data_IF_885936707977
#
_entry.id   IF_885936707977
#
_cell.length_a   1.000
_cell.length_b   1.000
_cell.length_c   1.000
_cell.angle_alpha   90.00
_cell.angle_beta   90.00
_cell.angle_gamma   90.00
#
_symmetry.space_group_name_H-M   'P 1'
#
loop_
_entity.id
_entity.type
_entity.pdbx_description
1 polymer ?
#
# COMPACT_ATOMS: atom_id res chain seq x y z
N UNK A 1 -36.71 -18.90 -7.61
CA UNK A 1 -36.53 -17.45 -6.68
C UNK A 1 -36.33 -17.48 -5.41
N UNK A 2 -35.28 -17.43 -5.24
CA UNK A 2 -35.23 -17.44 -3.49
C UNK A 2 -34.15 -15.96 -2.96
N UNK A 3 -34.81 -15.21 -2.96
CA UNK A 3 -34.66 -14.09 -2.41
C UNK A 3 -33.11 -13.78 -1.17
N UNK A 4 -32.39 -13.44 -1.72
CA UNK A 4 -31.51 -13.28 -0.38
C UNK A 4 -31.72 -11.69 -0.47
N UNK A 5 -31.75 -11.80 0.89
CA UNK A 5 -31.94 -10.35 1.84
C UNK A 5 -30.84 -9.36 0.93
N UNK A 6 -30.90 -8.71 -0.17
CA UNK A 6 -30.26 -7.53 -0.59
C UNK A 6 -29.81 -6.75 0.94
N UNK A 7 -28.50 -6.49 1.15
CA UNK A 7 -28.20 -6.19 2.53
C UNK A 7 -28.21 -4.93 2.01
N UNK A 8 -29.34 -3.98 2.67
CA UNK A 8 -29.33 -2.77 2.93
C UNK A 8 -28.53 -2.24 3.91
N UNK A 9 -27.02 -1.71 3.11
CA UNK A 9 -26.55 -1.35 4.72
C UNK A 9 -27.24 -0.06 5.37
N UNK A 10 -28.25 -0.62 6.80
CA UNK A 10 -28.47 0.67 7.35
C UNK A 10 -27.27 2.12 7.70
N UNK A 11 -28.27 2.97 7.56
CA UNK A 11 -27.62 4.01 6.95
C UNK A 11 -26.81 4.88 8.85
N UNK A 12 -26.67 3.91 9.67
CA UNK A 12 -26.14 3.96 10.52
C UNK A 12 -24.47 2.96 10.23
N UNK A 13 -24.88 2.17 9.41
CA UNK A 13 -23.68 1.29 9.37
C UNK A 13 -22.53 2.17 8.55
N UNK A 14 -23.19 2.65 7.30
CA UNK A 14 -22.63 3.27 6.27
C UNK A 14 -21.61 4.67 7.12
N UNK A 15 -22.31 5.43 7.54
CA UNK A 15 -22.06 6.24 8.38
C UNK A 15 -20.69 6.15 9.52
N UNK A 16 -21.12 4.50 9.85
CA UNK A 16 -19.70 4.75 11.08
C UNK A 16 -18.69 3.98 10.33
N UNK A 17 -18.69 3.69 8.88
CA UNK A 17 -17.76 2.97 8.63
C UNK A 17 -16.95 4.13 7.48
N UNK A 18 -17.68 5.39 7.34
CA UNK A 18 -16.94 6.58 6.78
C UNK A 18 -16.21 7.63 7.85
N UNK A 19 -16.61 7.50 9.32
CA UNK A 19 -16.26 8.15 10.39
C UNK A 19 -14.76 7.09 10.89
N UNK A 20 -14.99 5.89 10.79
CA UNK A 20 -13.47 4.84 10.71
C UNK A 20 -12.38 5.28 9.94
N UNK A 21 -13.29 5.60 8.26
CA UNK A 21 -12.68 5.77 6.88
C UNK A 21 -11.50 7.22 7.77
N UNK A 22 -12.29 8.39 8.21
CA UNK A 22 -11.71 9.62 7.97
C UNK A 22 -10.95 10.00 9.15
N UNK A 23 -11.67 9.27 10.64
CA UNK A 23 -10.33 8.97 11.73
C UNK A 23 -8.97 8.79 10.84
N UNK A 24 -9.25 7.10 10.55
CA UNK A 24 -7.85 6.65 9.64
C UNK A 24 -6.92 7.46 8.92
N UNK A 25 -7.63 8.34 7.89
CA UNK A 25 -6.73 9.27 7.36
C UNK A 25 -6.40 9.67 7.74
N UNK A 26 -7.40 10.75 9.00
CA UNK A 26 -6.62 11.60 9.96
C UNK A 26 -5.86 11.48 10.53
N UNK A 27 -5.77 10.44 11.16
CA UNK A 27 -4.47 9.67 11.72
C UNK A 27 -3.20 9.11 11.28
N UNK A 28 -3.01 9.06 9.79
CA UNK A 28 -2.05 8.79 9.22
C UNK A 28 -1.38 9.98 8.44
N UNK A 29 -2.84 11.37 8.34
CA UNK A 29 -2.09 12.69 8.20
C UNK A 29 -1.86 13.22 9.22
N UNK A 30 -1.54 13.07 10.28
CA UNK A 30 -1.07 14.12 11.27
C UNK A 30 0.21 13.84 11.34
N UNK A 31 0.90 12.93 10.90
CA UNK A 31 2.52 12.63 11.04
C UNK A 31 3.04 12.89 9.85
N UNK A 32 2.32 13.73 8.95
CA UNK A 32 2.99 14.20 7.33
C UNK A 32 3.67 15.73 8.02
N UNK A 33 4.91 15.69 7.20
CA UNK A 33 5.81 16.75 7.35
C UNK A 33 6.11 18.08 5.76
N UNK A 34 6.04 19.21 6.17
CA UNK A 34 6.86 19.90 5.24
C UNK A 34 8.21 19.56 4.69
N UNK A 35 8.98 18.84 6.07
CA UNK A 35 9.75 19.07 6.07
C UNK A 35 10.52 17.49 5.09
N UNK A 36 9.34 16.33 5.33
CA UNK A 36 9.47 15.27 4.31
C UNK A 36 9.48 15.90 2.68
N UNK A 37 8.93 16.71 2.70
CA UNK A 37 8.73 16.81 0.61
C UNK A 37 10.42 17.49 0.58
N UNK A 38 10.60 18.53 1.33
CA UNK A 38 12.03 19.58 1.27
C UNK A 38 13.42 18.19 1.18
N UNK A 39 13.12 17.31 1.89
CA UNK A 39 14.13 15.84 2.00
C UNK A 39 14.06 15.18 0.88
N UNK A 40 12.87 14.99 0.01
CA UNK A 40 12.60 14.27 -1.68
C UNK A 40 13.24 15.37 -2.29
N UNK A 41 13.44 17.24 -2.19
CA UNK A 41 14.01 17.86 -2.73
C UNK A 41 15.48 17.93 -2.81
N UNK A 42 15.89 17.61 -2.16
CA UNK A 42 17.57 17.77 -2.00
C UNK A 42 17.69 16.32 -2.34
N UNK A 43 17.48 15.32 -1.93
CA UNK A 43 17.48 13.80 -2.43
C UNK A 43 16.64 13.47 -3.19
N UNK A 44 16.33 13.30 -4.58
CA UNK A 44 15.02 13.11 -5.70
C UNK A 44 15.14 11.66 -5.67
N UNK A 45 16.35 11.51 -5.83
CA UNK A 45 16.73 10.15 -6.50
C UNK A 45 15.81 8.90 -5.72
N UNK A 46 16.25 8.52 -4.90
CA UNK A 46 15.73 7.76 -3.67
C UNK A 46 13.92 7.56 -4.25
N UNK A 47 13.55 8.66 -3.52
CA UNK A 47 11.89 8.64 -3.58
C UNK A 47 11.25 8.80 -4.83
N UNK A 48 11.93 9.83 -5.57
CA UNK A 48 11.12 9.80 -7.03
C UNK A 48 11.08 8.48 -7.53
N UNK A 49 11.95 7.67 -7.69
CA UNK A 49 12.47 6.42 -8.32
C UNK A 49 11.18 4.91 -7.60
N UNK A 50 11.35 5.04 -6.43
CA UNK A 50 10.14 4.29 -6.14
C UNK A 50 8.91 4.49 -5.92
N UNK A 51 8.36 6.09 -6.16
CA UNK A 51 6.97 6.39 -6.17
C UNK A 51 6.77 5.99 -7.79
N UNK A 52 7.67 6.07 -8.64
CA UNK A 52 7.43 5.61 -10.05
C UNK A 52 7.20 3.72 -10.19
N UNK A 53 7.95 3.05 -9.10
CA UNK A 53 7.87 1.62 -9.53
C UNK A 53 6.02 1.54 -8.41
N UNK A 54 5.96 2.64 -7.76
CA UNK A 54 5.07 2.41 -6.57
C UNK A 54 3.11 2.91 -7.42
N UNK A 55 3.33 3.75 -7.85
CA UNK A 55 2.45 4.40 -8.49
C UNK A 55 2.25 4.10 -9.92
N UNK A 56 3.47 3.71 -10.73
CA UNK A 56 3.59 3.70 -12.04
C UNK A 56 3.24 2.38 -12.56
N UNK A 57 4.69 1.49 -12.14
CA UNK A 57 4.90 0.11 -12.53
C UNK A 57 4.22 -0.67 -11.80
N UNK A 58 3.78 -0.61 -10.45
CA UNK A 58 3.07 -2.11 -10.07
C UNK A 58 1.49 -1.99 -10.34
N UNK A 59 0.73 -0.73 -10.51
CA UNK A 59 -0.47 -0.95 -10.65
C UNK A 59 -0.16 -1.47 -12.31
N UNK A 60 0.42 -1.01 -13.03
CA UNK A 60 0.40 -1.03 -14.86
C UNK A 60 1.10 -2.69 -15.06
N UNK A 61 2.27 -3.38 -14.09
CA UNK A 61 2.26 -4.62 -14.10
C UNK A 61 1.03 -5.54 -13.32
N UNK A 62 0.14 -5.07 -12.65
CA UNK A 62 -0.80 -5.72 -11.65
C UNK A 62 -1.99 -6.33 -12.80
N UNK A 63 -2.55 -4.96 -13.81
CA UNK A 63 -3.13 -4.66 -14.55
C UNK A 63 -3.10 -5.75 -15.63
N UNK A 64 -1.31 -6.02 -16.20
CA UNK A 64 -0.91 -6.78 -17.30
C UNK A 64 -1.13 -8.40 -16.40
N UNK A 65 -0.75 -8.47 -15.30
CA UNK A 65 -0.75 -9.89 -15.30
C UNK A 65 -1.98 -10.26 -14.78
N UNK A 66 -3.08 -9.61 -14.10
CA UNK A 66 -4.49 -9.84 -14.18
C UNK A 66 -5.09 -10.64 -15.64
N UNK A 67 -4.67 -9.52 -16.64
CA UNK A 67 -5.47 -9.72 -17.99
C UNK A 67 -4.40 -10.82 -18.61
N UNK A 68 -3.53 -10.86 -18.79
CA UNK A 68 -3.10 -12.29 -19.31
C UNK A 68 -3.05 -13.82 -18.15
N UNK A 69 -3.39 -13.51 -17.10
CA UNK A 69 -4.02 -14.66 -16.75
C UNK A 69 -5.05 -14.91 -16.83
N UNK A 70 -5.81 -13.88 -17.06
CA UNK A 70 -7.70 -14.16 -17.24
C UNK A 70 -7.97 -14.13 -15.92
N UNK A 71 -7.68 -13.09 -14.87
CA UNK A 71 -8.36 -13.28 -13.33
C UNK A 71 -9.76 -13.05 -13.40
N UNK A 72 -10.59 -13.66 -12.34
CA UNK A 72 -11.41 -13.38 -12.33
C UNK A 72 -11.73 -11.72 -12.18
N UNK A 73 -12.87 -10.79 -12.70
CA UNK A 73 -12.78 -9.59 -12.89
C UNK A 73 -12.81 -8.70 -11.67
N UNK A 74 -13.54 -9.23 -9.99
CA UNK A 74 -13.72 -8.81 -9.27
C UNK A 74 -12.38 -9.05 -8.23
N UNK A 75 -11.82 -10.42 -8.65
CA UNK A 75 -10.37 -10.25 -8.46
C UNK A 75 -9.90 -9.37 -8.87
N UNK A 76 -9.40 -9.13 -10.08
CA UNK A 76 -8.41 -8.61 -10.55
C UNK A 76 -8.60 -6.60 -10.22
N UNK A 77 -9.74 -6.61 -10.03
CA UNK A 77 -10.21 -5.29 -9.79
C UNK A 77 -9.44 -4.98 -8.38
N UNK A 78 -9.73 -5.92 -6.76
CA UNK A 78 -9.01 -6.12 -6.10
C UNK A 78 -7.82 -5.81 -5.97
N UNK A 79 -7.17 -6.55 -6.49
CA UNK A 79 -5.89 -6.63 -6.83
C UNK A 79 -5.25 -5.39 -7.39
N UNK A 80 -6.15 -4.68 -8.25
CA UNK A 80 -5.41 -3.60 -8.88
C UNK A 80 -5.78 -2.58 -7.97
N UNK A 81 -6.16 -2.14 -7.13
CA UNK A 81 -6.87 -1.18 -6.32
C UNK A 81 -5.60 -1.22 -4.99
N UNK A 82 -4.89 -2.43 -4.53
CA UNK A 82 -4.01 -2.47 -3.66
C UNK A 82 -2.79 -2.19 -4.25
N UNK A 83 -2.58 -2.68 -5.32
CA UNK A 83 -1.32 -1.98 -6.25
C UNK A 83 -1.57 0.18 -6.12
N UNK A 84 -2.47 0.02 -6.56
CA UNK A 84 -2.74 2.01 -6.52
C UNK A 84 -2.72 2.27 -5.43
N UNK A 85 -2.67 1.17 -4.18
CA UNK A 85 -2.32 2.40 -2.88
C UNK A 85 -0.90 2.78 -2.43
N UNK A 86 -0.50 3.48 -1.54
CA UNK A 86 0.81 4.11 -1.07
C UNK A 86 0.95 3.21 -0.40
N UNK A 87 2.12 3.35 -0.03
CA UNK A 87 3.23 2.54 0.71
C UNK A 87 2.59 2.62 2.57
N UNK A 88 2.99 1.60 2.83
CA UNK A 88 2.18 1.68 4.18
C UNK A 88 2.83 1.97 5.49
N UNK A 89 2.12 2.00 6.58
CA UNK A 89 3.39 2.90 7.76
C UNK A 89 4.41 1.60 8.30
N UNK A 90 3.65 0.70 7.77
CA UNK A 90 4.69 -0.48 8.44
C UNK A 90 6.30 -0.75 7.64
N UNK A 91 6.25 -0.13 6.43
CA UNK A 91 7.47 -0.28 5.78
C UNK A 91 8.33 0.03 6.36
N UNK A 92 7.95 1.77 7.45
CA UNK A 92 9.18 2.18 7.89
C UNK A 92 9.82 1.11 8.91
N UNK A 93 8.79 0.56 9.57
CA UNK A 93 9.48 -0.35 11.04
C UNK A 93 10.67 -1.44 10.14
N UNK A 94 10.15 -2.19 9.50
CA UNK A 94 10.45 -3.17 7.90
C UNK A 94 11.74 -2.73 7.58
N UNK A 95 11.76 -1.66 7.38
CA UNK A 95 13.22 -0.89 7.06
C UNK A 95 14.06 -0.13 7.83
N UNK A 96 13.57 0.01 8.72
CA UNK A 96 14.67 0.20 9.90
C UNK A 96 15.29 -1.17 10.24
N UNK A 97 14.58 -2.19 10.55
CA UNK A 97 14.40 -4.02 11.07
C UNK A 97 15.34 -4.24 9.96
N UNK A 98 15.42 -3.88 8.47
CA UNK A 98 16.27 -4.55 7.58
C UNK A 98 18.00 -3.87 7.59
N UNK A 99 17.47 -2.60 8.34
CA UNK A 99 19.04 -1.68 8.10
C UNK A 99 19.28 -0.57 6.98
N UNK A 100 17.62 -0.70 6.33
CA UNK A 100 17.72 0.37 5.29
C UNK A 100 17.89 1.92 5.88
N UNK A 101 17.75 2.51 4.44
CA UNK A 101 17.67 4.27 4.98
C UNK A 101 16.01 4.28 5.12
N UNK A 102 16.41 4.49 6.50
CA UNK A 102 14.79 4.99 7.17
C UNK A 102 13.76 6.22 7.27
N UNK A 103 15.28 7.38 6.89
CA UNK A 103 14.93 8.72 6.07
C UNK A 103 14.08 8.61 4.58
N UNK A 104 14.56 7.96 3.56
CA UNK A 104 14.17 7.68 2.55
C UNK A 104 12.58 7.02 2.69
N UNK A 105 12.53 6.31 3.79
CA UNK A 105 11.27 4.99 3.51
C UNK A 105 10.44 6.02 4.13
N UNK A 106 10.39 6.86 5.24
CA UNK A 106 9.40 7.92 5.74
C UNK A 106 8.91 9.00 4.88
N UNK A 107 10.28 9.78 4.16
CA UNK A 107 9.52 10.58 3.52
C UNK A 107 8.99 9.93 1.99
N UNK A 108 9.41 8.75 1.51
CA UNK A 108 8.35 7.82 0.48
C UNK A 108 7.00 7.64 0.98
N UNK A 109 6.92 7.07 2.47
CA UNK A 109 5.24 6.87 3.03
C UNK A 109 4.56 8.22 2.69
N UNK A 110 5.23 9.26 3.12
CA UNK A 110 4.74 11.15 3.35
C UNK A 110 4.25 11.71 2.23
N UNK A 111 5.50 11.53 0.90
CA UNK A 111 5.25 11.44 -0.36
C UNK A 111 3.93 10.87 -1.35
N UNK A 112 4.08 9.47 -0.94
CA UNK A 112 3.14 8.56 -1.52
C UNK A 112 1.77 8.57 -0.67
N UNK A 113 1.21 8.90 0.63
CA UNK A 113 0.01 9.07 1.36
C UNK A 113 -0.99 10.41 1.03
N UNK A 114 -0.13 11.44 0.65
CA UNK A 114 -0.47 12.86 -0.11
C UNK A 114 -0.98 12.32 -1.68
N UNK A 115 0.19 11.71 -2.45
CA UNK A 115 0.20 11.67 -3.97
C UNK A 115 -1.25 10.40 -3.97
N UNK A 116 -1.62 9.72 -2.65
CA UNK A 116 -2.66 8.09 -3.17
C UNK A 116 -3.12 9.52 -3.10
N UNK A 117 -4.34 10.34 -2.54
CA UNK A 117 -5.71 10.94 -2.81
C UNK A 117 -5.96 10.84 -4.31
N UNK A 118 -5.05 11.20 -5.15
CA UNK A 118 -5.00 11.76 -6.35
C UNK A 118 -4.72 10.24 -7.25
N UNK A 119 -3.80 9.58 -7.05
CA UNK A 119 -2.85 8.64 -7.85
C UNK A 119 -3.63 6.85 -7.49
N UNK A 120 -4.14 7.00 -6.45
CA UNK A 120 -5.07 6.10 -5.97
C UNK A 120 -6.34 5.69 -6.97
N UNK A 121 -7.28 6.83 -6.82
CA UNK A 121 -8.61 6.43 -8.00
C UNK A 121 -8.09 6.62 -9.35
N UNK A 122 -7.40 7.45 -9.80
CA UNK A 122 -7.01 7.57 -10.72
C UNK A 122 -6.23 6.66 -11.40
N UNK A 123 -5.35 5.37 -10.74
CA UNK A 123 -4.96 3.95 -11.65
C UNK A 123 -6.03 3.16 -11.22
N UNK A 124 -6.98 2.88 -10.20
CA UNK A 124 -8.02 2.09 -10.47
C UNK A 124 -8.80 2.48 -11.31
N UNK A 125 -9.13 3.30 -11.21
CA UNK A 125 -10.26 3.73 -12.71
C UNK A 125 -9.79 3.72 -13.96
N UNK A 126 -8.14 3.69 -14.13
CA UNK A 126 -7.77 3.90 -15.66
C UNK A 126 -7.04 2.47 -15.58
N UNK A 127 -6.87 1.50 -14.86
CA UNK A 127 -6.08 0.32 -14.85
C UNK A 127 -7.37 -1.01 -14.90
N UNK A 128 -8.41 -0.63 -14.30
CA UNK A 128 -9.79 -1.42 -13.93
C UNK A 128 -10.43 -1.36 -15.29
N UNK A 129 -10.31 -0.16 -16.25
CA UNK A 129 -11.30 -0.02 -17.61
C UNK A 129 -9.63 -0.35 -18.54
N UNK A 130 -8.90 -0.65 -18.67
CA UNK A 130 -7.91 -0.69 -19.73
C UNK A 130 -7.60 -2.63 -20.13
N UNK A 131 -8.13 -3.27 -18.53
CA UNK A 131 -8.08 -4.25 -18.73
C UNK A 131 -9.50 -4.83 -19.09
N UNK A 132 -9.57 -5.97 -20.33
CA UNK A 132 -10.83 -5.57 -20.95
C UNK A 132 -11.72 -6.82 -20.34
N UNK A 133 -11.30 -7.53 -19.27
CA UNK A 133 -12.09 -8.20 -18.40
C UNK A 133 -12.60 -7.97 -17.65
N UNK A 134 -12.08 -6.82 -16.92
CA UNK A 134 -13.09 -6.18 -15.66
C UNK A 134 -13.70 -4.51 -16.17
N UNK A 135 -13.36 -4.01 -17.05
CA UNK A 135 -13.94 -2.82 -17.60
C UNK A 135 -15.83 -2.92 -17.30
N UNK A 136 -16.38 -4.21 -18.04
CA UNK A 136 -17.75 -4.32 -18.00
C UNK A 136 -18.07 -4.23 -16.12
N UNK A 137 -17.61 -4.89 -15.46
CA UNK A 137 -17.27 -5.09 -13.62
C UNK A 137 -17.64 -3.79 -13.88
N UNK A 138 -16.44 -2.98 -13.74
CA UNK A 138 -16.31 -1.46 -13.24
C UNK A 138 -17.59 -0.61 -13.47
N UNK A 139 -17.88 -0.74 -14.96
CA UNK A 139 -19.01 0.27 -15.57
C UNK A 139 -20.48 0.03 -14.76
N UNK A 140 -20.36 -1.71 -14.29
CA UNK A 140 -22.01 -2.27 -13.85
C UNK A 140 -21.78 -1.50 -12.03
N UNK A 141 -20.82 -1.18 -11.54
CA UNK A 141 -20.67 -1.11 -10.41
C UNK A 141 -20.38 0.43 -10.09
N UNK A 142 -19.96 1.37 -11.42
CA UNK A 142 -20.20 2.58 -11.35
C UNK A 142 -21.21 3.40 -12.22
N UNK A 143 -22.10 4.19 -11.11
CA UNK A 143 -22.61 5.04 -11.76
C UNK A 143 -21.73 6.18 -12.12
N UNK A 144 -21.53 6.50 -13.23
CA UNK A 144 -20.73 7.71 -13.96
C UNK A 144 -19.30 7.48 -13.55
N UNK A 145 -18.10 7.63 -14.23
CA UNK A 145 -16.94 7.75 -14.16
C UNK A 145 -16.51 8.75 -13.65
N UNK A 146 -16.79 9.87 -13.49
CA UNK A 146 -16.65 11.20 -13.03
C UNK A 146 -17.25 11.57 -11.54
N UNK A 147 -18.34 11.18 -11.10
CA UNK A 147 -18.67 11.43 -9.85
C UNK A 147 -18.17 10.42 -8.52
N UNK A 148 -17.65 9.54 -9.37
CA UNK A 148 -17.04 8.31 -8.16
C UNK A 148 -15.59 8.88 -7.94
N UNK A 149 -14.36 9.51 -9.11
CA UNK A 149 -13.31 9.83 -8.89
C UNK A 149 -13.51 11.29 -7.90
N UNK A 150 -14.25 12.46 -7.95
CA UNK A 150 -14.61 13.21 -7.41
C UNK A 150 -15.02 13.17 -5.85
N UNK A 151 -16.08 11.80 -5.91
CA UNK A 151 -16.55 11.73 -4.36
C UNK A 151 -15.00 10.97 -3.33
N UNK A 152 -14.63 9.73 -4.03
CA UNK A 152 -13.59 9.50 -3.51
C UNK A 152 -12.45 10.25 -2.74
N UNK A 153 -12.11 11.44 -4.01
CA UNK A 153 -11.08 12.78 -4.17
C UNK A 153 -11.48 13.38 -2.56
N UNK A 154 -12.63 13.43 -2.75
CA UNK A 154 -13.18 14.52 -1.64
C UNK A 154 -12.75 13.99 -0.40
N UNK A 155 -13.40 12.50 -0.26
CA UNK A 155 -13.71 11.66 0.75
C UNK A 155 -12.44 11.54 1.79
N UNK A 156 -11.36 11.61 0.76
CA UNK A 156 -10.10 11.05 0.77
C UNK A 156 -8.75 12.16 1.37
N UNK A 157 -9.73 13.18 0.20
CA UNK A 157 -8.48 14.44 0.24
C UNK A 157 -8.65 15.32 2.30
N UNK A 158 -10.18 15.55 2.16
CA UNK A 158 -10.58 16.53 3.40
C UNK A 158 -9.89 16.25 4.68
N UNK A 159 -10.34 14.65 5.11
CA UNK A 159 -9.47 14.30 6.42
C UNK A 159 -8.26 14.33 6.51
N UNK A 160 -7.49 14.03 5.49
CA UNK A 160 -5.64 14.18 4.98
C UNK A 160 -5.34 15.91 5.53
N UNK A 161 -6.27 16.36 4.34
CA UNK A 161 -5.57 18.03 4.90
C UNK A 161 -5.95 18.64 6.44
N UNK A 162 -7.14 18.15 6.95
CA UNK A 162 -7.29 18.66 8.27
C UNK A 162 -6.15 17.62 9.39
N UNK A 163 -5.79 17.01 8.95
CA UNK A 163 -4.94 15.76 9.70
C UNK A 163 -3.32 16.58 9.72
N UNK A 164 -3.07 16.86 8.59
CA UNK A 164 -1.81 17.92 8.66
C UNK A 164 -1.72 19.05 9.02
N UNK A 165 -3.02 19.88 8.86
CA UNK A 165 -2.81 21.08 9.75
C UNK A 165 -2.78 20.85 11.26
N UNK A 166 -3.62 19.69 11.82
CA UNK A 166 -3.94 19.36 13.26
C UNK A 166 -2.70 19.39 13.39
N UNK A 167 -1.45 18.02 12.69
CA UNK A 167 0.08 17.85 12.88
C UNK A 167 0.57 18.67 13.07
N UNK A 168 0.51 20.07 12.18
CA UNK A 168 1.59 21.16 11.92
C UNK A 168 1.06 21.92 13.33
N UNK A 169 -0.11 22.10 13.79
CA UNK A 169 -0.57 23.09 14.96
C UNK A 169 -0.08 22.53 15.94
N UNK A 170 -0.36 21.24 16.33
CA UNK A 170 0.03 20.41 17.66
C UNK A 170 1.11 19.52 17.29
N UNK A 171 2.69 19.69 17.23
CA UNK A 171 3.32 18.65 16.88
C UNK A 171 3.48 18.22 18.76
N UNK A 172 2.83 18.10 19.54
CA UNK A 172 3.14 17.69 20.71
C UNK A 172 1.88 16.55 20.78
N UNK A 173 1.08 16.74 19.81
CA UNK A 173 -0.09 15.67 19.67
C UNK A 173 0.91 14.87 18.70
N UNK A 174 0.83 14.93 17.89
CA UNK A 174 1.55 13.90 16.89
C UNK A 174 2.50 12.71 17.57
N UNK A 175 3.90 13.15 18.67
CA UNK A 175 4.46 12.47 19.27
C UNK A 175 3.69 11.69 20.06
N UNK A 176 3.15 12.19 20.52
CA UNK A 176 2.07 10.98 21.87
C UNK A 176 1.37 10.21 21.05
N UNK A 177 0.63 10.57 20.08
CA UNK A 177 -0.81 9.68 19.13
C UNK A 177 0.24 8.98 18.34
N UNK A 178 1.03 8.62 17.79
CA UNK A 178 1.80 7.77 17.10
C UNK A 178 1.93 6.59 17.16
N UNK A 179 2.59 5.83 17.94
CA UNK A 179 2.45 4.78 18.65
C UNK A 179 0.62 4.09 19.18
N UNK A 180 -0.34 5.28 19.74
CA UNK A 180 -1.22 4.50 19.82
C UNK A 180 -2.44 4.32 18.29
N UNK A 181 -2.26 5.35 17.61
CA UNK A 181 -2.64 5.64 16.25
C UNK A 181 -2.03 3.92 15.27
N UNK A 182 -1.08 4.25 15.27
CA UNK A 182 -0.48 2.56 14.53
C UNK A 182 -0.87 0.98 14.94
N UNK A 183 -1.43 0.97 16.42
CA UNK A 183 -1.79 -0.01 17.28
C UNK A 183 -3.45 -0.07 16.54
N UNK A 184 -4.17 1.53 16.78
CA UNK A 184 -5.66 1.20 16.64
C UNK A 184 -5.81 0.62 14.92
N UNK A 185 -4.72 1.53 14.02
CA UNK A 185 -5.06 1.24 12.64
C UNK A 185 -4.79 -0.19 12.07
N UNK A 186 -3.88 -0.74 13.03
CA UNK A 186 -3.42 -2.17 12.51
C UNK A 186 -4.46 -2.75 13.68
N UNK A 187 -5.31 -2.86 14.85
CA UNK A 187 -6.65 -3.37 15.09
C UNK A 187 -7.71 -3.00 14.09
N UNK A 188 -8.25 -1.61 13.53
CA UNK A 188 -8.90 -2.20 12.83
C UNK A 188 -9.03 -2.58 11.29
N UNK A 189 -7.50 -2.71 10.78
CA UNK A 189 -7.32 -3.16 9.88
C UNK A 189 -7.55 -4.91 10.06
N UNK A 190 -7.34 -5.63 11.24
CA UNK A 190 -6.95 -6.69 11.54
C UNK A 190 -8.88 -7.50 11.43
N UNK A 191 -9.48 -6.12 12.13
CA UNK A 191 -11.11 -6.41 12.52
C UNK A 191 -11.63 -6.17 11.16
N UNK A 192 -11.10 -5.19 9.75
CA UNK A 192 -11.79 -5.34 8.41
C UNK A 192 -11.47 -6.66 8.12
N UNK A 193 -10.20 -7.20 8.15
CA UNK A 193 -9.84 -8.69 7.63
C UNK A 193 -10.78 -9.85 8.26
N UNK A 194 -11.22 -9.17 9.60
CA UNK A 194 -11.63 -10.43 10.09
C UNK A 194 -13.33 -10.41 9.75
N UNK A 195 -13.91 -9.26 9.58
CA UNK A 195 -15.26 -9.23 8.66
C UNK A 195 -15.25 -9.68 7.12
N UNK A 196 -14.19 -9.28 6.52
CA UNK A 196 -13.83 -10.10 5.24
C UNK A 196 -14.31 -11.46 5.13
N UNK A 197 -13.54 -12.09 5.51
CA UNK A 197 -12.93 -13.83 5.98
C UNK A 197 -14.46 -14.33 6.60
N UNK A 198 -15.10 -13.67 7.52
CA UNK A 198 -16.35 -14.25 7.99
C UNK A 198 -17.45 -14.10 7.28
N UNK A 199 -17.49 -12.87 6.53
CA UNK A 199 -18.64 -12.67 5.35
C UNK A 199 -18.61 -13.97 3.64
N UNK A 200 -17.07 -13.83 3.75
CA UNK A 200 -17.18 -14.60 2.80
C UNK A 200 -16.12 -15.65 3.06
N UNK A 201 -16.56 -16.57 4.06
CA UNK A 201 -15.74 -17.66 4.38
C UNK A 201 -15.77 -18.87 3.50
N UNK A 202 -17.51 -19.25 3.04
CA UNK A 202 -17.38 -20.45 1.79
C UNK A 202 -16.59 -19.99 0.38
N UNK A 203 -16.55 -18.91 0.38
CA UNK A 203 -16.01 -18.39 -0.99
C UNK A 203 -14.36 -18.56 -1.01
N UNK A 204 -13.85 -17.73 0.20
CA UNK A 204 -12.44 -18.48 0.82
C UNK A 204 -11.80 -19.76 0.18
N UNK A 205 -12.99 -20.11 1.27
CA UNK A 205 -12.23 -22.09 1.25
C UNK A 205 -12.65 -22.27 -0.25
N UNK A 206 -13.32 -22.33 -0.98
CA UNK A 206 -14.02 -22.53 -2.49
C UNK A 206 -12.71 -22.05 -3.40
N UNK A 207 -11.96 -20.99 -3.05
CA UNK A 207 -10.84 -20.35 -3.87
C UNK A 207 -9.83 -20.39 -3.34
N UNK A 208 -9.01 -20.82 -2.15
CA UNK A 208 -8.67 -20.19 -1.28
C UNK A 208 -6.71 -20.40 -2.34
N UNK A 209 -6.63 -21.55 -2.86
CA UNK A 209 -5.37 -22.05 -3.75
C UNK A 209 -5.51 -20.98 -4.80
N UNK A 210 -6.38 -20.22 -5.46
CA UNK A 210 -6.42 -19.26 -6.60
C UNK A 210 -6.14 -18.30 -5.70
N UNK A 211 -6.88 -17.62 -5.06
CA UNK A 211 -6.37 -16.54 -3.92
C UNK A 211 -4.43 -16.26 -3.24
N UNK A 212 -4.41 -17.80 -3.13
CA UNK A 212 -2.78 -18.00 -2.16
C UNK A 212 -2.00 -17.21 -3.23
N UNK A 213 -1.71 -17.98 -4.73
CA UNK A 213 -0.42 -17.78 -4.89
C UNK A 213 -0.94 -16.55 -5.66
N UNK A 214 -2.11 -16.01 -6.35
CA UNK A 214 -1.98 -14.79 -6.86
C UNK A 214 -1.18 -13.73 -5.82
N UNK A 215 -1.81 -13.60 -4.81
CA UNK A 215 -1.24 -12.80 -3.58
C UNK A 215 0.55 -12.72 -3.29
N UNK A 216 0.51 -13.95 -3.41
CA UNK A 216 2.10 -14.31 -3.33
C UNK A 216 2.60 -14.06 -4.03
N UNK A 217 2.37 -14.03 -5.05
CA UNK A 217 3.24 -13.79 -6.77
C UNK A 217 3.41 -12.31 -6.58
N UNK A 218 1.97 -11.71 -6.64
CA UNK A 218 1.52 -10.15 -6.93
C UNK A 218 2.69 -9.60 -5.71
N UNK A 219 2.64 -9.82 -4.62
CA UNK A 219 3.55 -9.32 -3.45
C UNK A 219 5.43 -9.35 -3.98
N UNK A 220 5.08 -10.65 -4.26
CA UNK A 220 6.25 -10.99 -4.46
C UNK A 220 6.95 -10.11 -5.99
N UNK A 221 6.18 -9.67 -6.57
CA UNK A 221 6.43 -8.41 -8.22
C UNK A 221 6.42 -7.06 -7.32
N UNK A 222 5.92 -7.21 -6.57
CA UNK A 222 5.69 -5.53 -6.06
C UNK A 222 7.54 -5.05 -5.57
N UNK A 223 7.82 -6.21 -4.24
CA UNK A 223 8.83 -6.34 -4.22
C UNK A 223 9.97 -6.21 -4.97
N UNK A 224 9.83 -7.38 -6.14
CA UNK A 224 10.94 -7.03 -7.36
C UNK A 224 11.10 -6.14 -7.99
N UNK A 225 9.63 -5.59 -8.65
CA UNK A 225 9.66 -3.91 -9.08
C UNK A 225 10.44 -2.66 -8.20
N UNK A 226 10.22 -3.02 -6.60
CA UNK A 226 10.80 -2.01 -6.03
C UNK A 226 12.44 -2.23 -6.37
N UNK A 227 13.23 -3.59 -5.88
CA UNK A 227 14.50 -3.88 -6.11
C UNK A 227 14.97 -3.84 -7.59
N UNK A 228 14.37 -3.80 -8.12
CA UNK A 228 14.58 -3.93 -9.55
C UNK A 228 15.27 -2.47 -9.76
N UNK A 229 14.13 -1.27 -9.38
CA UNK A 229 14.06 -0.08 -9.98
C UNK A 229 14.91 0.86 -8.91
N UNK A 230 15.27 0.20 -7.82
CA UNK A 230 16.40 0.65 -7.29
C UNK A 230 17.84 0.56 -7.66
N UNK A 231 17.59 -1.02 -8.47
CA UNK A 231 18.92 -1.36 -8.95
C UNK A 231 19.86 -1.00 -10.52
N UNK A 232 18.50 -0.17 -11.27
CA UNK A 232 18.63 0.39 -12.44
C UNK A 232 18.98 1.81 -12.08
N UNK A 233 18.60 2.28 -11.01
CA UNK A 233 18.83 3.73 -10.42
C UNK A 233 20.39 3.74 -9.68
N UNK A 234 21.20 2.15 -9.91
CA UNK A 234 22.22 2.20 -9.24
C UNK A 234 22.26 2.79 -7.55
N UNK A 235 21.03 2.59 -6.69
CA UNK A 235 21.12 3.08 -5.17
C UNK A 235 21.57 2.27 -4.46
N UNK A 236 22.42 2.77 -3.38
CA UNK A 236 23.35 2.02 -2.26
C UNK A 236 22.17 1.16 -1.83
N UNK A 237 22.65 -0.12 -1.24
CA UNK A 237 22.25 -1.17 -0.16
C UNK A 237 21.25 -0.41 0.81
N UNK A 238 20.92 0.28 1.63
CA UNK A 238 19.97 0.81 2.03
C UNK A 238 18.94 1.62 1.83
N UNK A 239 19.38 2.33 0.96
CA UNK A 239 18.04 2.97 -0.11
C UNK A 239 17.31 2.12 -0.85
N UNK A 240 18.25 0.72 -1.65
CA UNK A 240 17.80 -0.19 -2.12
C UNK A 240 16.55 -0.96 -1.05
N UNK A 241 16.86 -1.01 -0.14
CA UNK A 241 16.24 -1.86 0.71
C UNK A 241 14.83 -1.31 1.20
N UNK A 242 15.19 0.31 1.35
CA UNK A 242 13.70 1.42 1.81
C UNK A 242 12.99 0.76 0.51
N UNK A 243 13.67 1.78 -0.58
CA UNK A 243 12.29 1.51 -1.58
C UNK A 243 12.06 0.30 -2.04
N UNK A 244 12.34 -0.78 -2.05
CA UNK A 244 11.73 -2.30 -1.83
C UNK A 244 10.23 -2.71 -0.92
N UNK A 245 11.06 -2.38 0.57
CA UNK A 245 10.24 -3.00 1.11
C UNK A 245 8.65 -1.41 0.85
N UNK A 246 9.09 -0.21 0.49
CA UNK A 246 8.20 0.81 0.49
C UNK A 246 7.31 0.37 -1.07
N UNK A 247 7.87 -0.16 -1.63
CA UNK A 247 6.40 -0.58 -2.79
C UNK A 247 6.00 -2.02 -2.44
N UNK A 248 6.73 -2.95 -1.96
CA UNK A 248 6.20 -4.31 -1.56
C UNK A 248 5.52 -4.06 -0.61
N UNK A 249 5.15 -3.53 0.24
CA UNK A 249 4.65 -2.89 1.66
C UNK A 249 3.72 -1.76 1.50
N UNK A 250 2.24 -2.53 1.20
CA UNK A 250 1.26 -1.13 0.84
C UNK A 250 0.09 -1.21 1.54
N UNK A 251 -0.10 -0.12 1.49
CA UNK A 251 -1.20 0.18 2.66
C UNK A 251 -2.94 -0.32 2.49
N UNK A 252 -2.83 -1.37 2.65
CA UNK A 252 -3.86 -2.76 2.44
C UNK A 252 -5.37 -2.15 3.54
N UNK A 253 -5.03 -1.39 4.77
CA UNK A 253 -5.85 -0.76 5.15
C UNK A 253 -6.83 0.25 4.77
N UNK A 254 -6.34 0.87 3.57
CA UNK A 254 -6.86 1.88 3.04
C UNK A 254 -7.74 1.44 1.52
N UNK A 255 -6.98 -0.07 1.17
CA UNK A 255 -7.93 -0.31 0.28
C UNK A 255 -8.63 -0.83 1.33
N UNK A 256 -8.43 -1.55 1.88
CA UNK A 256 -10.12 -2.05 2.61
C UNK A 256 -11.11 -1.23 3.11
N UNK A 257 -10.55 -0.42 3.68
CA UNK A 257 -11.71 1.16 3.62
C UNK A 257 -12.15 1.03 2.58
N UNK A 258 -11.62 1.46 1.18
CA UNK A 258 -12.37 2.18 0.43
C UNK A 258 -12.74 1.20 -0.63
N UNK A 259 -12.95 -0.43 -0.35
CA UNK A 259 -13.75 -1.41 -0.44
C UNK A 259 -15.26 -1.27 0.32
N UNK A 260 -15.02 -1.23 1.60
CA UNK A 260 -16.21 -1.55 2.50
C UNK A 260 -17.23 0.24 2.35
N UNK A 261 -16.26 0.94 1.63
CA UNK A 261 -17.07 2.60 1.66
C UNK A 261 -17.82 2.09 0.21
N UNK A 262 -17.45 2.00 -0.85
CA UNK A 262 -17.95 2.23 -2.16
C UNK A 262 -18.22 0.93 -2.98
N UNK A 263 -17.85 -0.18 -2.42
CA UNK A 263 -18.11 -1.72 -2.80
C UNK A 263 -17.74 -2.36 -1.75
N UNK A 264 -18.90 -2.46 -1.13
CA UNK A 264 -19.26 -3.41 0.22
C UNK A 264 -19.91 -4.45 -0.47
N UNK A 265 -20.21 -5.31 -1.26
CA UNK A 265 -20.57 -6.38 -1.89
C UNK A 265 -19.94 -6.89 -2.80
N UNK A 266 -18.57 -6.56 -3.25
CA UNK A 266 -17.28 -7.18 -3.58
C UNK A 266 -16.74 -7.89 -2.98
N UNK A 267 -17.09 -8.81 -2.41
CA UNK A 267 -17.11 -10.26 -1.65
C UNK A 267 -15.23 -10.71 -2.36
N UNK A 268 -15.25 -10.73 -3.43
CA UNK A 268 -13.65 -10.89 -4.16
C UNK A 268 -12.82 -9.98 -4.08
N UNK A 269 -13.14 -8.96 -3.91
CA UNK A 269 -11.98 -7.49 -3.98
C UNK A 269 -11.86 -7.47 -2.79
N UNK A 270 -12.57 -7.84 -1.84
CA UNK A 270 -12.65 -7.48 0.15
C UNK A 270 -11.68 -8.70 0.27
N UNK A 271 -11.87 -10.06 0.21
CA UNK A 271 -10.87 -10.85 0.44
C UNK A 271 -9.58 -10.95 -0.31
N UNK A 272 -9.23 -10.64 -1.47
CA UNK A 272 -7.99 -10.18 -1.60
C UNK A 272 -7.00 -9.32 -1.43
N UNK A 273 -8.15 -8.24 -1.02
CA UNK A 273 -7.13 -7.41 -0.67
C UNK A 273 -6.75 -7.43 0.99
N UNK A 274 -7.94 -8.09 1.74
CA UNK A 274 -7.51 -8.60 3.20
C UNK A 274 -6.12 -9.35 3.42
N UNK A 275 -6.19 -10.19 2.21
CA UNK A 275 -4.98 -11.41 1.95
C UNK A 275 -3.95 -10.80 1.86
N UNK A 276 -4.06 -10.12 0.74
CA UNK A 276 -2.63 -9.39 0.94
C UNK A 276 -2.54 -8.33 1.61
N UNK A 277 -2.70 -8.04 2.35
CA UNK A 277 -2.90 -7.17 3.42
C UNK A 277 -2.16 -8.16 4.83
N UNK A 278 -2.63 -9.11 4.83
CA UNK A 278 -1.79 -10.20 5.84
C UNK A 278 -0.73 -10.75 5.24
N UNK A 279 -0.47 -11.02 4.23
CA UNK A 279 0.80 -11.87 3.36
C UNK A 279 1.80 -10.75 3.00
N UNK A 280 1.59 -9.18 2.81
CA UNK A 280 2.56 -8.51 3.20
C UNK A 280 3.55 -8.08 3.94
N UNK A 281 2.76 -8.29 4.87
CA UNK A 281 3.24 -7.89 6.45
C UNK A 281 4.19 -9.15 6.47
N UNK A 282 3.22 -10.16 7.01
CA UNK A 282 4.51 -11.69 7.01
C UNK A 282 5.65 -11.86 5.83
N UNK A 283 5.62 -11.25 4.66
CA UNK A 283 7.35 -11.28 3.45
C UNK A 283 7.42 -10.26 4.32
N UNK A 284 7.27 -8.99 4.22
CA UNK A 284 8.05 -7.65 4.42
C UNK A 284 9.25 -7.95 5.67
N UNK A 285 7.97 -8.61 6.94
CA UNK A 285 8.91 -8.85 8.23
C UNK A 285 9.98 -9.95 7.96
N UNK A 286 9.92 -11.24 7.03
CA UNK A 286 10.57 -12.54 6.83
C UNK A 286 11.80 -11.71 6.20
N UNK A 287 11.21 -10.87 4.96
CA UNK A 287 12.58 -9.84 4.03
C UNK A 287 13.39 -9.01 5.00
N UNK A 288 13.11 -8.43 5.56
CA UNK A 288 13.87 -7.54 6.47
C UNK A 288 14.60 -8.31 7.70
N UNK A 289 14.16 -9.45 8.24
CA UNK A 289 14.93 -10.24 9.06
C UNK A 289 15.90 -10.82 8.32
N UNK A 290 15.90 -11.23 6.93
CA UNK A 290 16.49 -12.02 6.09
C UNK A 290 17.87 -10.72 5.85
N UNK A 291 17.61 -9.79 5.69
CA UNK A 291 18.36 -8.57 5.21
C UNK A 291 19.39 -7.97 6.24
N UNK A 292 18.50 -8.08 8.15
CA UNK A 292 18.87 -7.81 9.65
C UNK A 292 20.27 -8.21 9.12
N UNK A 293 20.04 -9.54 8.68
CA UNK A 293 21.38 -10.62 9.11
C UNK A 293 22.87 -10.75 7.74
N UNK A 294 22.24 -9.73 6.91
CA UNK A 294 23.40 -8.84 6.50
C UNK A 294 23.88 -8.05 6.33
N UNK A 295 24.67 -7.89 6.25
CA UNK A 295 25.83 -6.40 6.44
C UNK A 295 25.73 -5.54 5.12
N UNK A 296 25.27 -4.27 5.14
CA UNK A 296 25.27 -3.61 4.04
C UNK A 296 26.26 -3.59 2.70
N UNK A 297 25.39 -3.96 1.70
CA UNK A 297 27.11 -4.17 0.38
C UNK A 297 27.76 -2.98 0.37
N UNK A 298 27.64 -1.68 0.59
CA UNK A 298 28.45 -0.37 0.41
C UNK A 298 29.52 -0.68 2.20
N UNK A 299 28.64 -1.36 3.50
CA UNK A 299 29.89 -1.37 4.67
C UNK A 299 31.23 -2.52 4.36
N UNK A 300 31.40 -2.96 3.30
CA UNK A 300 32.90 -3.56 2.96
C UNK A 300 33.72 -2.93 2.89
N UNK A 301 34.44 -2.97 3.36
CA UNK A 301 35.95 -2.28 3.41
C UNK A 301 36.45 -2.77 2.09
N UNK A 302 36.67 -2.23 1.05
CA UNK A 302 37.76 -3.43 -0.09
C UNK A 302 38.97 -3.41 0.99
N UNK A 303 38.61 -5.18 0.25
CA UNK A 303 40.24 -5.65 0.76
C UNK A 303 40.93 -4.92 0.84
N UNK A 304 41.58 -4.49 2.29
CA UNK A 304 43.37 -4.26 2.20
C UNK A 304 44.09 -4.36 0.74
N UNK A 305 44.47 -3.61 0.18
CA UNK A 305 45.51 -4.18 -0.94
C UNK A 305 46.90 -4.88 -0.14
N UNK A 306 47.00 -5.73 -0.63
CA UNK A 306 48.20 -6.16 -0.06
C UNK A 306 49.82 -5.96 -0.39
N UNK A 307 50.09 -4.35 -0.46
CA UNK A 307 51.23 -3.58 -1.07
C UNK A 307 51.37 -2.96 0.10
N UNK A 308 52.52 -3.32 1.48
CA UNK A 308 53.36 -2.38 2.06
C UNK A 308 53.79 -2.73 3.10
N UNK A 309 54.53 -4.57 2.63
CA UNK A 309 55.23 -5.23 3.30
C UNK A 309 56.57 -5.37 2.06
N UNK A 310 57.05 -4.83 1.94
CA UNK A 310 58.26 -4.60 1.29
C UNK A 310 59.45 -3.60 1.31
N UNK A 311 59.54 -3.18 1.61
CA UNK A 311 60.52 -1.60 2.25
C UNK A 311 60.90 -1.75 3.49
N UNK A 312 61.40 -2.72 3.92
CA UNK A 312 62.51 -3.02 4.98
C UNK A 312 63.70 -3.33 4.96
#
# INVERSE_FOLDING_TARGET
MSGAPALQFDAASMILLNIIMACMMFGVSLSLRLEDFRRIALAPIPPVMGMVAQFLLLPATTCLVTWLLRIDPELALGMILVAACPGGSFSNVMTWMARGNLAVSVSMTAVSSLAATVMTPLNFALYGWLNPYTRDYLTQISLEPGSVLSLVLLVLALPMVIGMFTGKRFPGLVVRSEKPLRIISLLIFLGFVGIAFSKNFELFLARFHSFFWLVVGQNLLALLLGYGMARLCRLNDSDRRAVTLEVGIQNSGLGLVILFTFFPDAGGMLLITAFWGVWHLVSGLTLSQFWARRPLADEVPAARSPIKEQLS
#
